data_IF_692855153904
#
_entry.id   IF_692855153904
#
_cell.length_a   1.000
_cell.length_b   1.000
_cell.length_c   1.000
_cell.angle_alpha   90.00
_cell.angle_beta   90.00
_cell.angle_gamma   90.00
#
_symmetry.space_group_name_H-M   'P 1'
#
loop_
_entity.id
_entity.type
_entity.pdbx_description
1 polymer ?
#
# COMPACT_ATOMS: atom_id res chain seq x y z
N UNK A 1 35.06 -42.35 42.79
CA UNK A 1 35.37 -40.58 42.10
C UNK A 1 34.62 -40.19 41.71
N UNK A 2 33.73 -38.90 42.09
CA UNK A 2 32.83 -37.98 41.63
C UNK A 2 32.35 -37.85 40.49
N UNK A 3 31.12 -38.03 39.89
CA UNK A 3 30.82 -37.91 38.16
C UNK A 3 29.38 -36.26 38.49
N UNK A 4 30.39 -35.27 37.92
CA UNK A 4 29.76 -34.15 37.72
C UNK A 4 28.77 -34.06 37.02
N UNK A 5 27.58 -33.52 37.30
CA UNK A 5 26.38 -33.07 36.42
C UNK A 5 25.65 -31.92 37.07
N UNK A 6 25.86 -30.88 36.47
CA UNK A 6 25.52 -29.74 36.43
C UNK A 6 24.36 -29.38 36.50
N UNK A 7 22.94 -29.22 36.56
CA UNK A 7 21.68 -28.91 36.27
C UNK A 7 21.16 -27.35 36.28
N UNK A 8 21.21 -26.12 35.12
CA UNK A 8 20.64 -25.48 35.48
C UNK A 8 19.04 -25.54 36.21
N UNK A 9 18.76 -24.95 37.07
CA UNK A 9 17.35 -24.71 37.35
C UNK A 9 17.21 -23.71 36.80
N UNK A 10 15.59 -23.15 35.80
CA UNK A 10 14.88 -22.20 35.49
C UNK A 10 14.45 -21.49 36.63
N UNK A 11 14.40 -20.11 36.72
CA UNK A 11 13.64 -19.63 38.10
C UNK A 11 12.95 -19.25 37.72
N UNK A 12 11.51 -19.36 37.36
CA UNK A 12 10.13 -19.16 37.43
C UNK A 12 9.48 -17.98 38.26
N UNK A 13 9.67 -16.57 38.18
CA UNK A 13 9.15 -15.37 38.59
C UNK A 13 7.67 -15.65 39.28
N UNK A 14 6.81 -15.75 40.37
CA UNK A 14 5.80 -15.65 40.49
C UNK A 14 5.56 -14.28 41.57
N UNK A 15 4.85 -13.34 40.94
CA UNK A 15 4.82 -12.34 41.48
C UNK A 15 3.54 -12.30 42.19
N UNK A 16 3.62 -12.34 43.79
CA UNK A 16 2.44 -11.97 44.53
C UNK A 16 1.57 -10.53 44.75
N UNK A 17 0.57 -10.66 44.81
CA UNK A 17 -0.61 -9.91 45.14
C UNK A 17 0.04 -9.03 46.61
N UNK A 18 0.01 -8.02 46.88
CA UNK A 18 0.02 -7.43 48.10
C UNK A 18 -1.25 -6.52 48.60
N UNK A 19 -1.76 -7.07 49.35
CA UNK A 19 -2.82 -6.39 50.13
C UNK A 19 -2.79 -5.55 51.31
N UNK A 20 -2.57 -4.03 51.12
CA UNK A 20 -2.13 -3.59 52.05
C UNK A 20 -3.41 -3.43 53.57
N UNK A 21 -3.23 -3.78 54.42
CA UNK A 21 -4.06 -3.44 55.62
C UNK A 21 -3.72 -2.08 56.54
N UNK A 22 -4.22 -1.23 56.66
CA UNK A 22 -4.04 0.00 57.56
C UNK A 22 -3.76 -0.61 58.92
N UNK A 23 -2.81 -0.29 59.44
CA UNK A 23 -2.72 0.86 60.86
C UNK A 23 -2.36 1.91 60.89
N UNK A 24 -2.20 2.73 61.95
CA UNK A 24 -1.86 3.98 62.27
C UNK A 24 -0.92 3.82 63.43
N UNK A 25 0.27 4.20 63.86
CA UNK A 25 1.05 4.65 64.63
C UNK A 25 1.82 6.06 64.65
N UNK A 26 1.48 6.49 65.78
CA UNK A 26 2.29 7.98 65.79
C UNK A 26 4.00 8.03 65.74
N UNK A 27 5.00 8.53 65.02
CA UNK A 27 5.94 8.96 65.10
C UNK A 27 6.48 9.70 64.20
N UNK A 28 6.60 11.19 64.10
CA UNK A 28 7.33 11.66 63.02
C UNK A 28 9.05 11.70 63.07
N UNK A 29 9.61 11.44 62.48
CA UNK A 29 11.15 12.22 62.15
C UNK A 29 11.00 12.88 60.27
N UNK A 30 11.47 13.84 60.57
CA UNK A 30 11.43 14.42 59.06
C UNK A 30 12.45 13.68 58.32
N UNK A 31 11.65 12.77 57.26
CA UNK A 31 12.35 12.68 55.80
C UNK A 31 11.01 12.86 54.95
N UNK A 32 11.99 13.59 54.07
CA UNK A 32 10.94 14.18 52.52
C UNK A 32 11.24 13.11 51.85
N UNK A 33 10.13 12.17 52.42
CA UNK A 33 8.70 11.25 51.60
C UNK A 33 8.62 11.69 50.35
N UNK A 34 9.28 12.26 49.02
CA UNK A 34 8.79 12.17 48.09
C UNK A 34 7.85 11.05 47.69
N UNK A 35 6.80 11.09 48.17
CA UNK A 35 5.14 10.24 47.64
C UNK A 35 5.67 9.51 45.71
N UNK A 36 6.02 8.95 45.63
CA UNK A 36 5.56 8.96 44.39
C UNK A 36 3.92 8.66 44.20
N UNK A 37 3.56 10.16 43.52
CA UNK A 37 2.18 10.08 43.17
C UNK A 37 2.02 8.82 42.76
N UNK A 38 0.73 8.60 43.00
CA UNK A 38 0.05 7.17 42.34
C UNK A 38 -0.42 7.46 41.08
N UNK A 39 0.14 6.55 40.18
CA UNK A 39 -0.27 6.87 38.87
C UNK A 39 -1.50 7.06 37.78
N UNK A 40 -2.19 8.13 38.48
CA UNK A 40 -3.41 8.43 37.51
C UNK A 40 -3.00 8.64 36.52
N UNK A 41 -3.95 8.36 35.71
CA UNK A 41 -3.96 8.31 34.22
C UNK A 41 -4.14 9.46 33.61
N UNK A 42 -4.38 10.57 34.36
CA UNK A 42 -4.79 11.65 34.10
C UNK A 42 -3.76 12.30 33.70
N UNK A 43 -2.58 12.31 33.43
CA UNK A 43 -1.27 12.84 32.87
C UNK A 43 -0.64 12.00 31.67
N UNK A 44 0.19 12.23 30.90
CA UNK A 44 0.97 11.77 30.15
C UNK A 44 1.59 10.11 30.47
N UNK A 45 2.52 11.22 31.51
CA UNK A 45 3.30 10.58 32.50
C UNK A 45 3.19 9.47 33.03
N UNK A 46 1.86 9.37 33.57
CA UNK A 46 0.59 8.66 34.69
C UNK A 46 0.13 7.37 33.95
N UNK A 47 -0.03 7.72 32.44
CA UNK A 47 -1.18 6.84 31.75
C UNK A 47 -0.42 5.53 31.63
N UNK A 48 -1.85 5.05 31.59
CA UNK A 48 -2.05 3.16 31.87
C UNK A 48 -1.40 2.41 30.76
N UNK A 49 -0.68 1.52 30.92
CA UNK A 49 -0.58 0.68 29.93
C UNK A 49 -1.96 0.06 29.38
N UNK A 50 -1.65 -0.08 27.70
CA UNK A 50 -2.83 -1.08 27.33
C UNK A 50 -1.95 -1.93 26.20
N UNK A 51 -2.16 -3.37 26.40
CA UNK A 51 -1.46 -3.86 25.49
C UNK A 51 -2.00 -3.98 24.51
N UNK A 52 -1.80 -4.92 22.88
CA UNK A 52 -2.95 -5.18 21.69
C UNK A 52 -3.40 -6.87 22.78
N UNK A 53 -4.94 -6.40 22.05
CA UNK A 53 -6.25 -7.39 21.88
C UNK A 53 -6.47 -7.20 23.88
N UNK A 54 -5.96 -6.14 24.44
CA UNK A 54 -6.76 -5.83 25.66
C UNK A 54 -7.52 -5.27 25.67
N UNK A 55 -8.51 -4.58 26.88
CA UNK A 55 -9.16 -3.22 26.90
C UNK A 55 -8.47 -2.64 27.74
N UNK A 56 -8.67 -1.61 28.52
CA UNK A 56 -8.95 -0.97 29.40
C UNK A 56 -10.15 0.12 29.91
N UNK A 57 -10.35 0.53 31.07
CA UNK A 57 -11.30 1.67 31.21
C UNK A 57 -10.49 3.17 32.31
N UNK A 58 -11.68 3.68 32.11
CA UNK A 58 -10.94 4.92 33.48
C UNK A 58 -12.71 5.31 33.45
N UNK A 59 -12.49 5.80 34.67
CA UNK A 59 -13.69 6.54 35.76
C UNK A 59 -13.55 7.97 35.29
N UNK A 60 -14.68 8.61 34.87
CA UNK A 60 -14.79 10.15 34.94
C UNK A 60 -15.07 10.57 36.21
N UNK A 61 -14.70 11.59 37.43
CA UNK A 61 -14.92 11.37 38.77
C UNK A 61 -15.44 13.03 38.73
N UNK A 62 -16.38 13.73 37.62
CA UNK A 62 -16.99 14.88 37.65
C UNK A 62 -16.24 16.08 37.76
N UNK A 63 -14.87 16.23 37.20
CA UNK A 63 -13.88 17.47 37.22
C UNK A 63 -14.21 18.00 35.91
N UNK A 64 -13.51 19.27 35.55
CA UNK A 64 -13.54 20.15 34.76
C UNK A 64 -12.33 19.86 34.08
N UNK A 65 -11.91 19.77 32.73
CA UNK A 65 -11.12 19.50 31.83
C UNK A 65 -10.58 18.05 32.33
N UNK A 66 -11.08 17.13 32.80
CA UNK A 66 -10.76 15.59 32.94
C UNK A 66 -10.07 14.97 31.77
N UNK A 67 -9.25 14.57 31.71
CA UNK A 67 -8.73 13.62 30.82
C UNK A 67 -7.81 12.86 31.28
N UNK A 68 -7.65 11.59 30.72
CA UNK A 68 -7.64 9.92 30.95
C UNK A 68 -6.63 9.51 29.41
N UNK A 69 -6.04 9.08 29.75
CA UNK A 69 -4.02 8.56 29.33
C UNK A 69 -3.74 6.89 28.89
N UNK A 70 -3.94 7.05 28.10
CA UNK A 70 -3.33 5.16 27.83
C UNK A 70 -2.26 5.59 26.89
N UNK A 71 -1.51 4.56 27.13
CA UNK A 71 -0.10 4.52 26.45
C UNK A 71 -0.21 3.01 25.80
N UNK A 72 0.94 2.82 24.62
CA UNK A 72 0.87 1.44 24.06
C UNK A 72 2.36 1.49 23.08
N UNK A 73 2.99 0.35 23.09
CA UNK A 73 4.52 -0.06 22.31
C UNK A 73 3.67 -0.16 20.65
N UNK A 74 4.12 -0.22 19.79
CA UNK A 74 4.23 -0.91 18.63
C UNK A 74 4.98 -2.03 18.76
N UNK A 75 4.97 -3.07 18.59
CA UNK A 75 6.09 -4.10 18.36
C UNK A 75 7.05 -3.87 17.94
N UNK A 76 8.28 -4.58 17.74
CA UNK A 76 9.55 -4.05 16.78
C UNK A 76 9.13 -4.89 15.66
N UNK A 77 8.44 -6.29 15.66
CA UNK A 77 7.96 -7.29 14.51
C UNK A 77 6.62 -7.12 14.86
N UNK A 78 5.68 -6.56 14.05
CA UNK A 78 4.04 -6.81 14.06
C UNK A 78 3.61 -7.17 12.46
N UNK A 79 4.58 -7.72 11.94
CA UNK A 79 4.42 -7.89 10.06
C UNK A 79 3.11 -6.84 9.51
N UNK A 80 2.83 -7.52 8.70
CA UNK A 80 2.12 -6.71 7.98
C UNK A 80 0.19 -6.45 8.24
N UNK A 81 0.39 -5.94 9.32
CA UNK A 81 -1.14 -5.72 9.89
C UNK A 81 -1.49 -3.82 10.21
N UNK A 82 -2.83 -4.17 10.10
CA UNK A 82 -3.86 -3.00 10.68
C UNK A 82 -3.82 -2.60 12.19
N UNK A 83 -3.79 -1.72 12.84
CA UNK A 83 -4.22 -1.41 14.62
C UNK A 83 -5.21 -0.38 14.44
N UNK A 84 -5.87 -1.48 14.95
CA UNK A 84 -7.73 -0.51 15.30
C UNK A 84 -7.53 -0.48 16.83
N UNK A 85 -7.75 1.08 17.09
CA UNK A 85 -7.90 1.55 18.50
C UNK A 85 -9.57 1.61 18.25
N UNK A 86 -10.12 1.48 19.23
CA UNK A 86 -11.62 1.84 19.61
C UNK A 86 -11.52 2.31 21.02
N UNK A 87 -12.43 3.67 21.02
CA UNK A 87 -12.83 4.30 22.06
C UNK A 87 -14.48 4.14 22.29
N UNK A 88 -14.83 3.28 23.45
CA UNK A 88 -16.31 3.38 23.83
C UNK A 88 -17.11 4.54 24.73
N UNK A 89 -18.07 5.12 24.61
CA UNK A 89 -18.08 6.34 25.80
C UNK A 89 -19.73 5.95 26.61
N UNK A 90 -19.43 5.30 27.81
CA UNK A 90 -20.60 5.20 28.49
C UNK A 90 -20.56 6.44 30.03
N UNK A 91 -19.84 7.61 29.62
CA UNK A 91 -19.96 8.89 30.41
C UNK A 91 -21.56 9.35 30.51
N UNK A 92 -22.08 11.01 30.92
CA UNK A 92 -22.91 11.38 31.00
C UNK A 92 -23.45 12.33 29.46
N UNK A 93 -21.84 13.03 28.68
CA UNK A 93 -21.73 13.37 27.40
C UNK A 93 -20.56 13.31 26.91
N UNK A 94 -20.67 13.89 25.77
CA UNK A 94 -19.88 13.44 24.98
C UNK A 94 -17.94 13.32 25.50
N UNK A 95 -17.48 12.53 25.00
CA UNK A 95 -16.10 11.99 24.93
C UNK A 95 -15.54 12.40 23.90
N UNK A 96 -14.27 13.21 23.73
CA UNK A 96 -13.19 13.22 22.54
C UNK A 96 -12.15 12.50 22.85
N UNK A 97 -11.49 11.38 21.95
CA UNK A 97 -10.88 10.89 21.96
C UNK A 97 -9.98 10.94 20.66
N UNK A 98 -8.71 10.72 21.15
CA UNK A 98 -7.65 11.95 20.28
C UNK A 98 -6.49 10.31 20.22
N UNK A 99 -5.72 10.29 19.35
CA UNK A 99 -4.66 9.85 19.17
C UNK A 99 -3.02 10.82 18.91
N UNK A 100 -2.20 10.42 19.59
CA UNK A 100 -1.19 11.39 20.07
C UNK A 100 0.06 10.57 19.75
N UNK A 101 0.93 10.91 19.63
CA UNK A 101 2.87 11.15 19.32
C UNK A 101 3.28 10.78 20.87
N UNK A 102 4.87 10.17 20.14
CA UNK A 102 5.51 9.85 21.90
C UNK A 102 6.07 11.44 22.80
N UNK A 103 5.52 12.26 22.43
CA UNK A 103 5.72 14.03 22.64
C UNK A 103 4.07 14.52 22.76
N UNK A 104 3.37 14.26 22.49
CA UNK A 104 1.92 14.57 23.16
C UNK A 104 1.46 15.46 21.74
N UNK A 105 1.71 15.26 20.47
CA UNK A 105 1.17 15.98 19.08
C UNK A 105 0.40 15.12 18.96
N UNK A 106 -0.94 16.04 18.58
CA UNK A 106 -1.90 15.15 17.70
C UNK A 106 -1.87 14.95 16.43
N UNK A 107 -1.78 13.35 16.74
CA UNK A 107 -1.67 12.54 15.44
C UNK A 107 -3.39 12.70 14.60
N UNK A 108 -4.25 12.03 14.94
CA UNK A 108 -5.54 12.02 15.04
C UNK A 108 -6.12 12.98 16.02
N UNK A 109 -6.75 14.27 15.34
CA UNK A 109 -7.72 15.19 15.95
C UNK A 109 -8.34 14.75 16.53
N UNK A 110 -8.67 14.85 18.12
CA UNK A 110 -10.02 14.48 18.74
C UNK A 110 -11.50 14.56 18.03
N UNK A 111 -12.12 13.52 17.64
CA UNK A 111 -13.01 12.64 17.13
C UNK A 111 -14.38 13.04 18.47
N UNK A 112 -15.62 13.15 18.36
CA UNK A 112 -16.73 13.16 19.56
C UNK A 112 -17.09 11.86 19.56
N UNK A 113 -17.06 11.28 20.19
CA UNK A 113 -17.67 10.01 20.70
C UNK A 113 -19.07 10.64 21.56
N UNK A 114 -20.57 9.79 20.76
CA UNK A 114 -21.45 10.48 22.42
C UNK A 114 -21.75 9.27 23.37
N UNK A 115 -22.45 9.23 23.74
CA UNK A 115 -23.21 8.28 24.83
C UNK A 115 -23.32 7.15 24.20
N UNK A 116 -22.80 5.71 24.65
CA UNK A 116 -22.79 4.79 24.37
C UNK A 116 -22.24 4.30 22.82
N UNK A 117 -21.95 5.61 22.14
CA UNK A 117 -21.28 5.30 20.75
C UNK A 117 -19.39 4.68 20.77
N UNK A 118 -19.17 3.99 20.16
CA UNK A 118 -17.85 3.67 19.94
C UNK A 118 -17.35 4.39 18.67
N UNK A 119 -16.10 5.12 19.16
CA UNK A 119 -15.24 5.55 17.67
C UNK A 119 -14.17 4.82 17.47
N UNK A 120 -13.73 4.69 16.25
CA UNK A 120 -12.82 3.57 16.05
C UNK A 120 -11.39 4.93 15.08
N UNK A 121 -10.37 4.23 15.30
CA UNK A 121 -9.55 4.83 14.40
C UNK A 121 -8.99 3.66 13.75
N UNK A 122 -8.52 3.42 12.27
CA UNK A 122 -7.58 2.14 12.06
C UNK A 122 -6.30 2.71 11.26
N UNK A 123 -5.12 2.34 11.68
CA UNK A 123 -3.93 2.85 11.14
C UNK A 123 -2.99 1.39 10.66
N UNK A 124 -2.17 1.53 9.70
CA UNK A 124 -0.94 0.66 9.69
C UNK A 124 0.34 1.33 10.22
N UNK A 125 0.97 0.35 10.20
CA UNK A 125 2.58 0.17 10.48
C UNK A 125 3.72 0.61 9.34
N UNK A 126 4.52 0.40 9.32
CA UNK A 126 6.11 1.37 8.74
C UNK A 126 5.60 0.13 6.74
N UNK A 127 5.59 1.44 5.81
CA UNK A 127 5.21 0.64 4.85
C UNK A 127 4.21 -0.22 4.25
N UNK A 128 2.89 0.09 4.89
CA UNK A 128 1.58 0.21 4.72
C UNK A 128 1.74 1.08 3.85
N UNK A 129 0.35 1.31 2.57
CA UNK A 129 -0.16 2.44 1.76
C UNK A 129 -1.61 2.25 2.57
N UNK A 130 -2.34 3.32 3.00
CA UNK A 130 -3.49 3.69 2.62
C UNK A 130 -4.33 4.87 1.59
N UNK A 131 -5.82 4.54 1.44
CA UNK A 131 -6.39 6.17 0.48
C UNK A 131 -6.38 7.26 1.32
N UNK A 132 -6.20 7.24 3.14
CA UNK A 132 -6.08 8.42 3.49
C UNK A 132 -5.32 9.33 3.88
N UNK A 133 -5.01 10.31 2.96
CA UNK A 133 -3.65 10.91 3.57
C UNK A 133 -3.08 11.45 4.78
N UNK A 134 -4.23 10.93 5.84
CA UNK A 134 -4.29 11.04 7.25
C UNK A 134 -4.21 10.10 8.08
N UNK A 135 -4.22 8.84 7.04
CA UNK A 135 -3.46 7.71 8.36
C UNK A 135 -2.44 7.82 8.46
N UNK A 136 -2.44 7.52 9.99
CA UNK A 136 -0.84 7.57 10.60
C UNK A 136 -0.22 6.33 10.89
N UNK A 137 0.96 6.59 9.97
CA UNK A 137 1.70 5.29 10.00
C UNK A 137 2.35 5.29 10.92
N UNK A 138 2.16 4.37 12.12
CA UNK A 138 2.93 3.74 13.23
C UNK A 138 4.24 3.31 12.87
N UNK A 139 5.19 3.77 13.64
CA UNK A 139 6.76 3.31 13.20
C UNK A 139 6.92 2.15 14.70
N UNK A 140 7.22 0.77 14.09
CA UNK A 140 7.33 -0.12 15.43
C UNK A 140 8.27 0.14 16.47
N UNK A 141 8.38 -0.08 17.64
CA UNK A 141 9.33 0.19 18.71
C UNK A 141 8.93 1.26 19.58
N UNK A 142 8.08 2.35 18.44
CA UNK A 142 8.01 3.55 19.47
C UNK A 142 6.77 3.49 20.42
N UNK A 143 6.31 4.14 21.30
CA UNK A 143 5.11 4.24 21.86
C UNK A 143 3.92 5.90 21.55
N UNK A 144 2.80 5.33 21.42
CA UNK A 144 1.74 6.67 21.55
C UNK A 144 0.80 6.23 22.22
N UNK A 145 0.16 7.18 22.80
CA UNK A 145 -0.99 7.52 23.36
C UNK A 145 -2.23 7.74 23.13
N UNK A 146 -3.24 7.18 23.55
CA UNK A 146 -4.67 7.58 23.27
C UNK A 146 -4.95 8.27 24.41
N UNK A 147 -5.49 9.36 24.23
CA UNK A 147 -5.83 10.70 25.19
C UNK A 147 -7.83 10.97 25.20
N UNK A 148 -8.67 10.21 26.23
CA UNK A 148 -9.97 10.76 26.14
C UNK A 148 -10.01 11.72 27.18
N UNK A 149 -10.95 12.62 26.91
CA UNK A 149 -11.26 13.91 27.65
C UNK A 149 -12.54 14.35 27.26
N UNK A 150 -13.20 15.37 28.39
CA UNK A 150 -13.86 16.79 27.43
C UNK A 150 -13.00 17.65 27.15
N UNK A 151 -14.18 18.29 25.72
CA UNK A 151 -13.50 19.29 25.09
C UNK A 151 -13.79 20.79 25.33
N UNK A 152 -14.70 20.96 26.56
CA UNK A 152 -15.32 22.49 26.57
C UNK A 152 -15.76 22.58 28.15
N UNK A 153 -14.99 22.06 28.60
CA UNK A 153 -15.37 22.27 30.29
C UNK A 153 -16.50 21.80 30.78
N UNK A 154 -17.10 20.51 30.33
CA UNK A 154 -17.86 20.20 30.77
C UNK A 154 -17.27 19.14 32.09
N UNK A 155 -18.15 18.80 33.52
CA UNK A 155 -17.84 17.59 33.80
C UNK A 155 -18.48 16.24 33.64
N UNK A 156 -17.79 15.17 33.54
CA UNK A 156 -17.79 14.43 33.35
C UNK A 156 -18.82 13.23 34.07
N UNK A 157 -19.47 12.21 34.41
CA UNK A 157 -19.79 11.19 35.33
C UNK A 157 -19.79 10.14 34.11
N UNK A 158 -19.35 8.71 34.78
CA UNK A 158 -19.03 7.44 34.67
C UNK A 158 -17.97 6.93 33.50
N UNK A 159 -18.18 5.84 33.26
CA UNK A 159 -17.45 5.26 32.84
C UNK A 159 -16.69 5.57 31.03
N UNK A 160 -15.23 5.49 30.62
CA UNK A 160 -15.05 5.16 29.27
C UNK A 160 -14.10 4.07 28.98
N UNK A 161 -14.48 3.16 27.74
CA UNK A 161 -13.33 2.15 27.75
C UNK A 161 -12.45 2.17 26.01
N UNK A 162 -10.78 1.80 26.46
CA UNK A 162 -10.53 1.95 25.37
C UNK A 162 -10.02 0.76 24.46
N UNK A 163 -9.52 0.11 23.54
CA UNK A 163 -9.06 -0.67 23.13
C UNK A 163 -8.13 -0.25 22.08
N UNK A 164 -6.90 -1.62 21.90
CA UNK A 164 -6.38 -1.89 21.11
C UNK A 164 -6.68 -3.43 19.93
N UNK A 165 -6.91 -3.00 18.85
CA UNK A 165 -6.82 -4.59 18.49
C UNK A 165 -5.68 -4.84 16.98
N UNK A 166 -5.33 -5.47 16.25
CA UNK A 166 -4.60 -5.83 15.25
C UNK A 166 -5.31 -6.71 14.33
N UNK A 167 -5.37 -6.65 13.13
CA UNK A 167 -6.03 -7.36 11.88
C UNK A 167 -4.58 -7.63 10.82
N UNK A 168 -4.75 -8.84 10.54
CA UNK A 168 -3.94 -9.38 9.26
C UNK A 168 -4.07 -8.71 7.89
N UNK A 169 -3.23 -8.16 7.46
CA UNK A 169 -3.25 -7.16 6.09
C UNK A 169 -2.62 -8.64 4.49
N UNK A 170 -3.32 -9.05 4.15
CA UNK A 170 -2.60 -10.15 3.18
C UNK A 170 -2.00 -9.68 2.09
N UNK A 171 -1.40 -8.50 2.07
CA UNK A 171 -0.60 -7.59 0.74
C UNK A 171 -0.54 -6.27 0.76
N UNK A 172 1.07 -5.60 0.67
CA UNK A 172 2.00 -4.31 1.14
C UNK A 172 1.25 -3.68 -0.05
N UNK A 173 0.63 -2.47 0.32
CA UNK A 173 0.38 -1.44 -0.45
C UNK A 173 1.22 -1.05 -1.58
N UNK A 174 2.98 -0.69 -0.67
CA UNK A 174 3.60 -0.11 -1.20
C UNK A 174 4.80 -1.44 -2.05
N UNK A 175 5.20 -0.25 -3.37
CA UNK A 175 6.01 -1.23 -4.23
C UNK A 175 7.36 -1.71 -4.19
N UNK A 176 7.41 -1.29 -3.12
CA UNK A 176 8.73 -1.71 -1.89
C UNK A 176 8.66 -3.42 -1.66
N UNK A 177 7.35 -3.51 -0.43
CA UNK A 177 7.28 -5.10 -0.91
C UNK A 177 6.06 -5.46 -1.48
N UNK A 178 5.76 -4.76 -3.03
CA UNK A 178 4.54 -5.44 -3.45
C UNK A 178 4.52 -7.24 -4.09
N UNK A 179 3.78 -8.03 -3.87
CA UNK A 179 3.92 -9.17 -3.66
C UNK A 179 3.90 -9.43 -5.45
N UNK A 180 5.21 -10.22 -5.83
CA UNK A 180 5.11 -11.20 -7.42
C UNK A 180 4.00 -11.90 -7.78
N UNK A 181 3.48 -11.67 -8.90
CA UNK A 181 2.81 -13.03 -9.18
C UNK A 181 3.35 -13.37 -10.47
N UNK A 182 2.69 -14.64 -11.04
CA UNK A 182 3.44 -15.05 -12.46
C UNK A 182 2.38 -14.84 -13.29
N UNK A 183 2.99 -14.42 -14.81
CA UNK A 183 2.15 -15.01 -15.87
C UNK A 183 1.73 -15.88 -16.06
N UNK A 184 -0.32 -15.90 -16.59
CA UNK A 184 -0.83 -17.38 -16.40
C UNK A 184 -1.48 -17.86 -15.35
N UNK A 185 -0.96 -17.32 -14.27
CA UNK A 185 -1.27 -17.86 -12.74
C UNK A 185 -2.29 -16.13 -11.78
N UNK A 186 -3.55 -17.77 -11.71
CA UNK A 186 -4.29 -16.38 -10.48
C UNK A 186 -3.61 -16.32 -9.38
N UNK A 187 -3.47 -14.59 -9.43
CA UNK A 187 -2.94 -13.84 -7.66
C UNK A 187 -4.38 -13.72 -7.39
N UNK A 188 -4.91 -14.21 -5.63
CA UNK A 188 -5.56 -13.65 -4.48
C UNK A 188 -5.77 -12.50 -4.31
N UNK A 189 -5.85 -11.93 -3.47
CA UNK A 189 -5.92 -10.90 -2.40
C UNK A 189 -7.36 -10.46 -2.15
N UNK A 190 -7.00 -9.62 -0.84
CA UNK A 190 -8.34 -9.35 0.11
C UNK A 190 -7.84 -7.67 0.43
N UNK A 191 -8.43 -6.60 0.56
CA UNK A 191 -9.02 -5.51 1.16
C UNK A 191 -9.34 -5.62 2.67
N UNK A 192 -9.03 -5.78 3.32
CA UNK A 192 -9.33 -5.70 4.77
C UNK A 192 -9.76 -4.75 5.48
N UNK A 193 -10.03 -3.50 4.78
CA UNK A 193 -10.70 -2.19 5.44
C UNK A 193 -11.06 -1.49 4.00
N UNK A 194 -11.85 -0.32 4.27
CA UNK A 194 -12.50 0.49 3.15
C UNK A 194 -11.35 1.38 2.69
N UNK A 195 -10.29 2.02 3.50
CA UNK A 195 -8.87 2.29 2.80
C UNK A 195 -7.67 1.67 1.93
N UNK A 196 -7.95 0.48 2.07
CA UNK A 196 -7.07 -0.63 1.82
C UNK A 196 -6.29 -0.52 0.83
N UNK A 197 -5.22 -0.50 0.33
CA UNK A 197 -4.58 -0.76 -1.38
C UNK A 197 -2.99 -1.97 -0.82
N UNK A 198 -3.71 -2.73 -2.03
CA UNK A 198 -2.51 -3.71 -2.10
C UNK A 198 -2.00 -3.75 -3.64
N UNK A 199 -0.59 -4.06 -3.02
CA UNK A 199 0.38 -4.10 -4.63
C UNK A 199 0.90 -5.09 -5.22
N UNK A 200 0.61 -5.38 -6.18
CA UNK A 200 1.37 -6.73 -6.79
C UNK A 200 2.31 -6.23 -8.24
N UNK A 201 3.46 -7.03 -8.13
CA UNK A 201 3.82 -6.83 -9.78
C UNK A 201 3.63 -8.18 -10.62
N UNK A 202 3.70 -7.85 -12.11
CA UNK A 202 4.27 -9.34 -12.59
C UNK A 202 5.59 -8.71 -13.62
N UNK A 203 6.40 -9.93 -13.98
CA UNK A 203 7.26 -9.41 -14.86
C UNK A 203 6.81 -10.40 -16.33
N UNK A 204 6.55 -9.58 -17.56
CA UNK A 204 6.00 -10.10 -18.61
C UNK A 204 7.58 -10.70 -19.34
N UNK A 205 6.97 -11.82 -19.91
CA UNK A 205 8.21 -12.49 -20.76
C UNK A 205 8.58 -11.26 -21.85
N UNK A 206 9.53 -11.45 -22.49
CA UNK A 206 10.38 -10.89 -23.57
C UNK A 206 9.94 -11.96 -24.79
N UNK A 207 8.73 -12.07 -25.43
CA UNK A 207 8.30 -12.55 -26.39
C UNK A 207 7.33 -12.09 -27.47
N UNK A 208 7.45 -11.19 -27.68
CA UNK A 208 6.43 -9.90 -29.02
C UNK A 208 4.86 -10.56 -28.29
N UNK A 209 4.15 -11.17 -26.92
CA UNK A 209 2.73 -11.68 -27.01
C UNK A 209 1.90 -10.70 -26.01
N UNK A 210 1.16 -10.71 -26.71
CA UNK A 210 -0.41 -9.56 -25.93
C UNK A 210 -0.65 -10.03 -24.92
N UNK A 211 -0.56 -9.82 -23.08
CA UNK A 211 -1.32 -10.36 -22.42
C UNK A 211 -2.37 -9.33 -21.94
N UNK A 212 -3.09 -10.12 -21.70
CA UNK A 212 -5.22 -9.35 -21.35
C UNK A 212 -4.55 -9.26 -19.07
N UNK A 213 -5.04 -8.55 -18.54
CA UNK A 213 -5.05 -8.05 -17.21
C UNK A 213 -6.51 -8.19 -16.90
N UNK A 214 -6.67 -9.77 -16.17
CA UNK A 214 -8.24 -10.20 -16.16
C UNK A 214 -8.12 -10.01 -14.17
N UNK A 215 -9.16 -9.50 -13.82
CA UNK A 215 -9.43 -9.15 -12.64
C UNK A 215 -10.93 -9.74 -12.15
N UNK A 216 -11.19 -10.18 -10.82
CA UNK A 216 -12.47 -10.84 -11.00
C UNK A 216 -12.50 -10.18 -9.48
N UNK A 217 -13.84 -9.34 -9.03
CA UNK A 217 -13.87 -9.34 -7.60
C UNK A 217 -15.28 -9.39 -6.86
N UNK A 218 -15.71 -9.67 -5.78
CA UNK A 218 -16.76 -9.64 -5.28
C UNK A 218 -17.08 -8.57 -4.65
N UNK A 219 -16.72 -7.12 -4.53
CA UNK A 219 -17.08 -5.94 -4.10
C UNK A 219 -16.51 -4.91 -5.68
N UNK A 220 -16.72 -3.45 -5.92
CA UNK A 220 -16.38 -2.86 -6.73
C UNK A 220 -15.04 -2.49 -6.05
N UNK A 221 -14.09 -2.15 -7.88
CA UNK A 221 -12.20 -2.52 -7.54
C UNK A 221 -12.03 -0.81 -7.92
N UNK A 222 -11.33 -0.15 -7.97
CA UNK A 222 -10.34 0.66 -8.43
C UNK A 222 -8.88 0.13 -8.68
N UNK A 223 -8.73 -0.09 -10.39
CA UNK A 223 -7.27 -1.00 -10.08
C UNK A 223 -6.48 0.13 -11.50
N UNK A 224 -5.28 0.33 -10.50
CA UNK A 224 -3.51 1.36 -11.47
C UNK A 224 -2.54 0.76 -11.66
N UNK A 225 -2.86 0.25 -13.13
CA UNK A 225 -1.35 -0.24 -13.92
C UNK A 225 -0.35 0.76 -13.96
N UNK A 226 1.01 0.74 -13.71
CA UNK A 226 2.06 1.14 -13.86
C UNK A 226 3.10 0.42 -14.17
N UNK A 227 4.15 1.53 -15.01
CA UNK A 227 5.03 0.53 -15.36
C UNK A 227 6.41 0.61 -14.06
N UNK A 228 7.76 0.28 -14.27
CA UNK A 228 7.98 0.07 -13.37
C UNK A 228 9.29 0.80 -13.05
N UNK A 229 9.02 2.57 -13.57
CA UNK A 229 9.34 3.91 -13.30
C UNK A 229 8.11 4.22 -12.34
N UNK A 230 7.15 3.73 -12.12
CA UNK A 230 5.87 3.98 -11.66
C UNK A 230 4.97 5.37 -12.11
N UNK A 231 5.07 5.21 -13.43
CA UNK A 231 4.45 6.23 -14.47
C UNK A 231 3.05 5.37 -14.78
N UNK A 232 2.02 5.96 -14.94
CA UNK A 232 0.81 5.32 -14.99
C UNK A 232 0.63 4.71 -16.02
N UNK A 233 -0.21 3.48 -16.36
CA UNK A 233 -0.10 3.31 -17.72
C UNK A 233 -1.42 2.48 -17.89
N UNK A 234 -2.85 2.91 -17.09
CA UNK A 234 -3.93 2.76 -17.09
C UNK A 234 -4.62 2.62 -15.67
N UNK A 235 -5.75 2.67 -16.12
CA UNK A 235 -6.44 3.28 -15.11
C UNK A 235 -8.13 2.08 -15.29
N UNK A 236 -8.64 1.34 -14.43
CA UNK A 236 -10.04 1.00 -14.19
C UNK A 236 -10.49 0.75 -12.96
N UNK A 237 -12.15 1.13 -13.21
CA UNK A 237 -13.31 0.35 -11.94
C UNK A 237 -13.64 -1.08 -12.71
N UNK A 238 -13.93 -2.29 -11.69
CA UNK A 238 -14.04 -3.08 -11.86
C UNK A 238 -15.55 -2.90 -11.16
N UNK A 239 -16.79 -3.48 -11.78
CA UNK A 239 -18.35 -3.78 -10.95
C UNK A 239 -18.22 -4.84 -9.78
N UNK A 240 -18.97 -4.66 -8.84
CA UNK A 240 -19.13 -5.32 -8.23
C UNK A 240 -19.32 -7.18 -9.28
N UNK A 241 -19.08 -8.38 -8.84
CA UNK A 241 -19.05 -9.25 -8.72
C UNK A 241 -19.26 -9.35 -10.48
N UNK A 242 -18.00 -8.70 -10.88
CA UNK A 242 -17.98 -8.70 -12.59
C UNK A 242 -16.66 -9.51 -13.01
N UNK A 243 -16.09 -9.18 -14.00
CA UNK A 243 -14.30 -10.04 -14.59
C UNK A 243 -14.39 -8.75 -15.31
N UNK A 244 -13.15 -8.06 -15.12
CA UNK A 244 -12.82 -6.95 -16.65
C UNK A 244 -10.95 -7.69 -17.18
N UNK A 245 -11.38 -7.46 -18.21
CA UNK A 245 -9.99 -7.72 -18.79
C UNK A 245 -9.52 -6.48 -20.22
N UNK A 246 -10.08 -5.52 -19.79
CA UNK A 246 -9.98 -4.16 -20.71
C UNK A 246 -8.89 -4.06 -20.60
N UNK A 247 -7.79 -3.67 -19.92
CA UNK A 247 -6.09 -3.36 -20.07
C UNK A 247 -5.53 -4.90 -20.84
N UNK A 248 -4.93 -4.95 -21.63
CA UNK A 248 -3.74 -5.72 -22.11
C UNK A 248 -2.25 -4.81 -22.57
N UNK A 249 -1.16 -5.56 -22.92
CA UNK A 249 0.02 -4.32 -23.20
C UNK A 249 0.85 -5.52 -23.70
N UNK A 250 2.05 -5.46 -24.38
CA UNK A 250 3.11 -6.76 -25.44
C UNK A 250 3.99 -7.01 -24.10
N UNK A 251 4.39 -8.14 -23.91
CA UNK A 251 5.60 -8.88 -23.19
C UNK A 251 7.20 -8.56 -24.01
N UNK A 252 7.97 -7.77 -23.34
CA UNK A 252 9.41 -6.91 -23.32
C UNK A 252 10.37 -7.01 -22.74
N UNK A 253 10.04 -8.39 -21.60
CA UNK A 253 10.20 -8.41 -20.15
C UNK A 253 10.31 -7.25 -19.02
N UNK A 254 9.44 -6.41 -19.33
CA UNK A 254 9.06 -5.37 -18.32
C UNK A 254 8.04 -5.59 -17.29
N UNK A 255 8.33 -5.20 -16.48
CA UNK A 255 7.32 -4.87 -14.93
C UNK A 255 6.65 -4.08 -14.85
N UNK A 256 5.17 -4.92 -14.72
CA UNK A 256 4.00 -4.22 -14.55
C UNK A 256 4.06 -4.13 -12.82
N UNK A 257 3.70 -2.88 -12.46
CA UNK A 257 2.83 -2.84 -10.98
C UNK A 257 1.38 -2.70 -11.24
N UNK A 258 0.47 -3.26 -10.12
CA UNK A 258 -0.63 -3.26 -9.85
C UNK A 258 -1.09 -2.74 -9.11
N UNK A 259 -1.70 -2.02 -9.15
CA UNK A 259 -2.36 -1.22 -7.29
C UNK A 259 -3.94 -1.50 -7.30
N UNK A 260 -4.03 -2.36 -6.55
CA UNK A 260 -6.14 -2.57 -6.11
C UNK A 260 -6.15 -1.77 -4.79
N UNK A 261 -7.33 -0.92 -4.80
CA UNK A 261 -8.50 -0.30 -3.76
C UNK A 261 -9.78 -0.64 -3.85
N UNK A 262 -10.62 -0.10 -2.84
CA UNK A 262 -11.69 -0.32 -2.93
C UNK A 262 -12.36 0.55 -4.07
N UNK A 263 -13.50 0.37 -4.94
CA UNK A 263 -14.23 1.07 -5.33
C UNK A 263 -14.62 2.24 -5.20
N UNK A 264 -15.69 1.96 -3.93
CA UNK A 264 -16.10 3.35 -3.03
C UNK A 264 -15.56 3.22 -1.76
N UNK A 265 -15.08 4.68 -1.24
CA UNK A 265 -13.88 4.82 -0.21
C UNK A 265 -15.08 4.69 0.84
N UNK A 266 -16.42 4.73 0.88
CA UNK A 266 -17.16 4.76 2.31
C UNK A 266 -17.47 2.93 2.73
N UNK A 267 -17.82 2.19 2.08
CA UNK A 267 -17.55 0.52 2.21
C UNK A 267 -16.96 -0.19 1.22
N UNK A 268 -15.80 -1.09 1.45
CA UNK A 268 -16.55 -3.00 1.35
C UNK A 268 -15.21 -3.01 1.61
N UNK A 269 -14.65 -4.16 2.14
CA UNK A 269 -13.42 -5.32 1.94
C UNK A 269 -14.04 -5.71 0.94
N UNK A 270 -12.67 -6.23 -0.44
CA UNK A 270 -13.52 -6.93 -1.35
C UNK A 270 -12.20 -7.98 -1.29
N UNK A 271 -13.03 -9.22 -1.78
CA UNK A 271 -11.99 -10.49 -2.47
C UNK A 271 -12.24 -10.35 -3.69
N UNK A 272 -10.78 -10.62 -3.82
CA UNK A 272 -10.42 -10.23 -5.95
C UNK A 272 -9.50 -11.61 -6.02
N UNK A 273 -9.16 -11.47 -7.60
CA UNK A 273 -8.07 -12.16 -7.72
C UNK A 273 -7.80 -11.16 -9.12
N UNK A 274 -6.17 -11.60 -9.08
CA UNK A 274 -5.51 -10.64 -10.72
C UNK A 274 -5.06 -12.36 -11.66
N UNK A 275 -4.55 -12.22 -12.97
CA UNK A 275 -4.26 -12.53 -13.84
C UNK A 275 -4.32 -12.32 -15.17
N UNK A 276 -2.45 -12.04 -15.42
CA UNK A 276 -2.20 -11.56 -16.69
C UNK A 276 -1.86 -12.54 -17.71
N UNK A 277 -3.24 -12.79 -18.32
CA UNK A 277 -3.19 -14.15 -19.29
C UNK A 277 -2.71 -13.65 -21.10
N UNK A 278 -1.96 -14.55 -21.26
CA UNK A 278 -1.67 -14.68 -23.07
C UNK A 278 -3.07 -14.22 -23.61
N UNK A 279 -3.31 -13.40 -24.12
CA UNK A 279 -4.62 -13.26 -25.86
C UNK A 279 -3.69 -14.71 -26.21
N UNK A 280 -4.85 -15.49 -26.64
CA UNK A 280 -4.34 -16.42 -27.94
C UNK A 280 -4.95 -14.65 -29.19
N UNK A 281 -4.27 -15.21 -30.29
CA UNK A 281 -4.88 -14.32 -31.57
C UNK A 281 -6.03 -15.14 -32.06
N UNK A 282 -7.13 -14.79 -32.32
CA UNK A 282 -7.87 -15.57 -33.34
C UNK A 282 -7.64 -15.63 -34.53
N UNK A 283 -6.77 -15.92 -34.98
CA UNK A 283 -6.22 -15.94 -36.61
C UNK A 283 -7.75 -16.55 -37.78
N UNK A 284 -8.62 -15.60 -37.76
CA UNK A 284 -9.80 -15.50 -38.76
C UNK A 284 -8.91 -15.02 -40.22
N UNK A 285 -8.19 -16.14 -40.57
CA UNK A 285 -7.56 -16.15 -41.47
C UNK A 285 -8.85 -16.87 -42.21
N UNK A 286 -9.52 -16.35 -42.88
CA UNK A 286 -10.35 -16.21 -44.19
C UNK A 286 -10.02 -15.92 -45.23
N UNK A 287 -8.92 -16.92 -45.76
CA UNK A 287 -8.40 -16.75 -46.88
C UNK A 287 -9.35 -17.24 -47.94
N UNK A 288 -10.01 -16.20 -48.68
CA UNK A 288 -10.90 -16.87 -49.35
C UNK A 288 -10.72 -16.16 -50.88
N UNK A 289 -9.50 -17.06 -51.29
CA UNK A 289 -9.16 -17.24 -52.62
C UNK A 289 -9.47 -17.79 -53.64
N UNK A 290 -10.24 -17.29 -54.11
CA UNK A 290 -11.02 -17.43 -55.54
C UNK A 290 -10.71 -16.42 -56.69
N UNK A 291 -10.08 -17.05 -57.69
CA UNK A 291 -9.48 -16.10 -58.75
C UNK A 291 -10.13 -16.03 -59.41
N UNK A 292 -10.47 -14.72 -60.31
CA UNK A 292 -12.04 -14.67 -61.15
C UNK A 292 -11.22 -14.57 -62.89
N UNK A 293 -11.41 -15.74 -63.50
CA UNK A 293 -11.13 -15.54 -65.04
C UNK A 293 -11.96 -16.80 -65.79
N UNK A 294 -12.82 -16.75 -66.54
CA UNK A 294 -13.67 -16.73 -67.36
C UNK A 294 -13.15 -18.51 -68.17
N UNK A 295 -13.97 -19.14 -68.83
CA UNK A 295 -15.11 -18.42 -69.50
C UNK A 295 -15.96 -20.30 -69.63
N UNK A 296 -17.07 -19.54 -70.04
CA UNK A 296 -18.08 -20.32 -71.41
C UNK A 296 -18.75 -22.14 -70.90
N UNK A 297 -19.92 -22.31 -70.57
CA UNK A 297 -21.25 -22.30 -71.71
C UNK A 297 -21.79 -23.26 -71.23
N UNK A 298 -23.11 -22.43 -71.59
CA UNK A 298 -24.34 -23.30 -71.78
C UNK A 298 -24.60 -24.78 -71.20
N UNK A 299 -25.91 -24.72 -70.63
CA UNK A 299 -27.71 -25.18 -70.88
C UNK A 299 -27.97 -26.01 -69.82
N UNK A 300 -29.21 -25.39 -69.54
CA UNK A 300 -30.31 -26.45 -69.27
C UNK A 300 -30.66 -27.93 -68.58
N UNK A 301 -31.60 -27.50 -67.69
CA UNK A 301 -33.09 -28.61 -67.31
C UNK A 301 -32.71 -29.24 -65.72
N UNK A 302 -33.46 -29.27 -64.76
CA UNK A 302 -34.89 -30.57 -64.47
C UNK A 302 -33.88 -31.68 -63.43
N UNK A 303 -34.32 -31.62 -62.39
CA UNK A 303 -35.29 -31.94 -61.60
C UNK A 303 -35.07 -32.25 -60.19
N UNK A 304 -36.00 -32.40 -59.17
CA UNK A 304 -37.21 -31.47 -58.92
C UNK A 304 -37.82 -31.30 -57.20
N UNK A 305 -38.42 -30.70 -57.18
CA UNK A 305 -39.96 -30.61 -55.94
C UNK A 305 -39.64 -31.36 -54.28
N UNK A 306 -39.78 -30.69 -53.81
CA UNK A 306 -41.36 -30.14 -52.89
C UNK A 306 -41.25 -28.94 -51.92
N UNK A 307 -42.15 -28.17 -52.18
CA UNK A 307 -43.25 -27.97 -51.47
C UNK A 307 -43.40 -27.85 -50.34
N UNK A 308 -44.14 -27.36 -49.63
CA UNK A 308 -45.01 -26.21 -49.45
C UNK A 308 -44.92 -24.83 -48.56
N UNK A 309 -45.27 -23.81 -48.39
CA UNK A 309 -46.37 -22.78 -49.02
C UNK A 309 -46.91 -23.15 -47.29
N UNK A 310 -47.20 -21.82 -46.56
CA UNK A 310 -48.02 -20.32 -47.25
C UNK A 310 -47.28 -19.40 -46.12
N UNK A 311 -46.87 -18.17 -45.97
CA UNK A 311 -47.40 -16.96 -46.96
C UNK A 311 -47.74 -15.79 -45.74
N UNK A 312 -47.10 -14.90 -45.27
CA UNK A 312 -47.17 -13.58 -45.17
C UNK A 312 -47.87 -12.91 -44.10
N UNK A 313 -48.08 -11.86 -43.30
CA UNK A 313 -48.25 -10.70 -43.06
C UNK A 313 -47.22 -9.63 -43.16
N UNK A 314 -46.93 -8.28 -43.79
CA UNK A 314 -46.04 -7.34 -43.77
C UNK A 314 -46.75 -5.76 -42.94
N UNK A 315 -45.71 -5.56 -42.49
CA UNK A 315 -45.56 -3.75 -42.39
C UNK A 315 -44.62 -3.42 -41.66
N UNK A 316 -43.35 -2.70 -41.90
CA UNK A 316 -43.03 -1.48 -42.67
C UNK A 316 -43.35 -0.11 -41.59
N UNK A 317 -42.26 -0.07 -41.48
CA UNK A 317 -41.99 1.52 -41.11
C UNK A 317 -40.59 1.70 -41.03
N UNK A 318 -39.98 2.47 -41.94
CA UNK A 318 -38.79 3.21 -41.97
C UNK A 318 -38.63 4.51 -41.52
N UNK A 319 -36.99 4.78 -41.01
CA UNK A 319 -36.09 5.85 -40.70
C UNK A 319 -34.49 5.76 -40.76
N UNK A 320 -34.30 6.53 -41.95
CA UNK A 320 -32.55 6.53 -42.23
C UNK A 320 -32.07 7.40 -42.06
N UNK A 321 -30.77 7.88 -42.38
CA UNK A 321 -29.59 8.97 -42.27
C UNK A 321 -28.72 9.35 -40.66
N UNK A 322 -27.65 10.06 -41.05
CA UNK A 322 -26.75 9.89 -41.81
C UNK A 322 -25.35 10.60 -41.34
N UNK A 323 -24.25 10.00 -41.83
CA UNK A 323 -23.10 11.20 -41.47
C UNK A 323 -22.47 11.74 -40.09
N UNK A 324 -21.17 11.32 -40.08
CA UNK A 324 -20.11 12.41 -40.74
C UNK A 324 -18.52 11.97 -40.06
N UNK A 325 -17.75 11.93 -41.19
CA UNK A 325 -16.55 11.80 -41.00
C UNK A 325 -15.47 13.11 -40.60
N UNK A 326 -14.39 12.54 -39.63
CA UNK A 326 -13.22 13.81 -39.67
C UNK A 326 -11.98 12.55 -39.71
N UNK A 327 -11.09 12.23 -40.35
CA UNK A 327 -9.79 11.37 -40.64
C UNK A 327 -8.78 12.65 -40.20
N UNK A 328 -7.62 12.73 -39.52
CA UNK A 328 -6.75 13.87 -40.08
C UNK A 328 -4.99 13.05 -39.85
N UNK A 329 -5.01 12.39 -41.20
CA UNK A 329 -3.97 11.96 -40.80
C UNK A 329 -2.59 13.01 -41.34
N UNK A 330 -1.63 12.56 -40.44
CA UNK A 330 -0.24 13.56 -41.03
C UNK A 330 1.02 12.68 -40.47
N UNK A 331 1.24 12.16 -41.63
CA UNK A 331 2.25 11.11 -41.65
C UNK A 331 3.39 11.87 -42.03
N UNK A 332 4.67 11.64 -41.39
CA UNK A 332 5.82 12.39 -41.25
C UNK A 332 7.16 11.01 -41.29
N UNK A 333 7.05 10.68 -42.42
CA UNK A 333 8.17 9.97 -42.69
C UNK A 333 9.59 10.15 -42.29
N UNK A 334 10.42 9.68 -41.44
CA UNK A 334 11.70 10.35 -41.49
C UNK A 334 12.44 9.21 -40.70
N UNK A 335 13.11 7.93 -41.75
CA UNK A 335 13.77 7.07 -41.63
C UNK A 335 15.23 7.43 -41.20
N UNK A 336 15.46 7.33 -39.95
CA UNK A 336 16.67 7.40 -38.99
C UNK A 336 16.73 6.47 -38.91
N UNK A 337 17.71 5.39 -39.28
CA UNK A 337 18.65 3.93 -38.43
C UNK A 337 19.12 4.56 -37.35
N UNK A 338 18.01 4.35 -36.18
CA UNK A 338 18.30 4.19 -34.94
C UNK A 338 18.66 3.09 -34.18
N UNK A 339 20.16 3.34 -33.62
CA UNK A 339 20.66 2.12 -32.93
C UNK A 339 19.91 1.99 -31.44
N UNK A 340 18.58 1.00 -31.15
CA UNK A 340 17.91 1.06 -30.19
C UNK A 340 18.76 1.00 -28.58
N UNK A 341 18.77 2.25 -28.04
CA UNK A 341 19.49 2.24 -26.75
C UNK A 341 19.40 1.59 -26.14
N UNK A 342 20.22 0.62 -24.82
CA UNK A 342 20.22 -0.30 -24.36
C UNK A 342 19.44 -0.09 -22.85
N UNK A 343 18.47 -0.58 -22.23
CA UNK A 343 18.48 0.22 -20.62
C UNK A 343 19.02 -0.15 -19.70
N UNK A 344 19.53 0.79 -18.86
CA UNK A 344 20.49 0.52 -17.50
C UNK A 344 19.46 -0.47 -16.66
N UNK A 345 18.96 -1.33 -16.62
CA UNK A 345 18.87 -2.45 -16.07
C UNK A 345 19.24 -2.46 -14.11
N UNK A 346 20.23 -1.44 -13.78
CA UNK A 346 20.66 -1.89 -12.37
C UNK A 346 21.15 -0.31 -11.96
N UNK A 347 20.18 0.33 -10.98
CA UNK A 347 20.90 1.42 -10.34
C UNK A 347 20.38 1.48 -8.73
N UNK A 348 21.23 0.97 -7.65
CA UNK A 348 20.91 1.30 -6.36
C UNK A 348 22.19 1.84 -5.66
N UNK A 349 21.70 2.71 -4.36
CA UNK A 349 22.75 2.76 -3.09
C UNK A 349 22.68 1.75 -1.87
N UNK A 350 23.74 1.89 -1.81
CA UNK A 350 24.17 0.52 -0.31
C UNK A 350 24.86 1.06 0.65
N UNK A 351 25.70 2.34 0.48
CA UNK A 351 26.04 3.25 1.66
C UNK A 351 26.12 4.83 1.97
N UNK A 352 25.00 5.38 2.15
CA UNK A 352 24.86 6.70 1.97
C UNK A 352 24.23 7.55 2.83
N UNK A 353 24.31 7.01 4.74
CA UNK A 353 23.75 7.35 5.67
C UNK A 353 23.99 8.84 6.43
N UNK A 354 23.30 9.51 6.97
CA UNK A 354 23.29 10.37 7.95
C UNK A 354 25.07 10.59 8.12
N UNK A 355 25.70 11.38 8.72
CA UNK A 355 26.44 11.79 9.44
C UNK A 355 28.07 10.99 8.40
N UNK A 356 27.83 10.36 7.20
CA UNK A 356 29.29 9.77 6.22
C UNK A 356 29.20 11.15 4.84
N UNK A 357 30.56 10.85 4.82
CA UNK A 357 31.19 11.70 3.25
C UNK A 357 31.42 11.03 2.48
N UNK A 358 30.00 9.56 2.11
CA UNK A 358 30.10 8.87 0.77
C UNK A 358 29.36 8.21 0.39
N UNK A 359 28.74 8.18 -0.48
CA UNK A 359 27.87 7.69 -1.68
C UNK A 359 28.18 6.48 -2.19
N UNK A 360 27.84 5.10 -1.91
CA UNK A 360 28.50 3.82 -2.33
C UNK A 360 27.44 3.32 -3.48
N UNK A 361 26.96 2.87 -4.45
CA UNK A 361 26.03 2.53 -5.24
C UNK A 361 26.72 1.56 -6.10
N UNK A 362 25.86 0.89 -7.28
CA UNK A 362 26.01 -0.44 -7.83
C UNK A 362 25.02 0.14 -9.09
N UNK A 363 25.77 -0.39 -10.75
CA UNK A 363 24.94 0.23 -11.65
C UNK A 363 24.85 -1.28 -12.73
N UNK A 364 25.14 -0.41 -14.28
CA UNK A 364 26.29 -1.28 -14.98
C UNK A 364 27.17 -1.31 -15.48
N UNK A 365 28.23 -1.90 -15.74
CA UNK A 365 30.12 -1.84 -15.71
C UNK A 365 29.85 -0.63 -16.57
N UNK A 366 31.41 0.08 -15.97
CA UNK A 366 31.93 1.01 -16.92
C UNK A 366 31.00 1.88 -17.52
N UNK A 367 30.16 2.50 -16.48
CA UNK A 367 29.49 3.89 -16.72
C UNK A 367 29.58 4.84 -15.78
N UNK A 368 29.57 6.20 -16.66
CA UNK A 368 29.57 7.48 -15.91
C UNK A 368 28.37 7.23 -15.15
N UNK A 369 28.76 8.29 -13.48
CA UNK A 369 27.60 8.22 -12.68
C UNK A 369 27.54 9.54 -12.05
N UNK A 370 27.02 10.42 -12.46
CA UNK A 370 26.88 11.96 -11.45
C UNK A 370 25.80 11.59 -10.20
N UNK A 371 26.17 11.79 -9.27
CA UNK A 371 25.58 12.16 -8.04
C UNK A 371 25.53 13.86 -7.64
N UNK A 372 24.37 13.98 -7.42
CA UNK A 372 23.74 14.99 -6.91
C UNK A 372 23.78 15.38 -5.46
N UNK A 373 24.07 15.85 -4.76
CA UNK A 373 24.00 15.79 -3.05
C UNK A 373 24.20 17.73 -2.59
N UNK A 374 23.05 18.26 -2.07
CA UNK A 374 23.67 19.53 -1.88
C UNK A 374 23.73 20.64 -2.62
N UNK A 375 23.40 20.90 -3.57
CA UNK A 375 24.02 21.47 -4.85
C UNK A 375 25.10 21.19 -5.83
N UNK A 376 25.82 19.94 -4.83
CA UNK A 376 27.20 19.70 -5.62
C UNK A 376 27.33 18.64 -6.34
N UNK A 377 27.81 18.46 -7.83
CA UNK A 377 27.76 17.03 -8.17
C UNK A 377 29.22 16.42 -8.65
N UNK A 378 29.07 15.30 -8.00
CA UNK A 378 30.11 14.35 -7.79
C UNK A 378 29.97 13.04 -9.34
N UNK A 379 30.99 13.34 -10.09
CA UNK A 379 31.35 12.48 -11.26
C UNK A 379 32.50 11.83 -11.19
N UNK A 380 31.80 9.84 -10.71
CA UNK A 380 32.85 9.15 -10.92
C UNK A 380 32.47 7.75 -12.19
N UNK A 381 33.35 7.55 -12.47
CA UNK A 381 32.71 5.55 -12.93
C UNK A 381 32.49 4.76 -12.22
N UNK A 382 31.78 3.58 -12.63
CA UNK A 382 31.75 2.53 -12.28
C UNK A 382 32.34 1.74 -12.81
N UNK A 383 32.70 0.25 -11.82
CA UNK A 383 34.21 -0.49 -12.28
C UNK A 383 33.49 -1.60 -12.73
N UNK A 384 34.40 -2.73 -12.99
CA UNK A 384 33.93 -3.75 -13.81
C UNK A 384 32.74 -4.42 -13.14
N UNK A 385 32.76 -4.46 -12.38
CA UNK A 385 31.43 -5.00 -11.73
C UNK A 385 30.25 -4.26 -10.89
N UNK A 386 30.53 -3.02 -11.57
CA UNK A 386 29.02 -2.49 -11.75
C UNK A 386 29.20 -1.00 -10.47
N UNK A 387 30.02 -1.17 -9.42
CA UNK A 387 30.32 -0.74 -8.16
C UNK A 387 30.76 0.56 -8.25
N UNK A 388 30.04 1.55 -7.97
CA UNK A 388 30.59 3.25 -7.71
C UNK A 388 30.52 3.71 -6.11
N UNK A 389 31.74 4.50 -5.87
CA UNK A 389 31.93 5.31 -4.91
C UNK A 389 31.88 6.87 -5.20
N UNK A 390 31.24 7.63 -4.36
CA UNK A 390 31.26 9.35 -4.74
C UNK A 390 32.04 9.53 -3.59
N UNK A 391 32.72 9.96 -2.91
CA UNK A 391 33.30 10.91 -2.13
C UNK A 391 32.62 12.27 -1.80
N UNK A 392 32.34 12.71 -1.30
CA UNK A 392 31.81 14.44 -0.85
C UNK A 392 32.43 14.85 0.15
N UNK A 393 32.62 16.44 0.02
CA UNK A 393 33.05 17.28 0.92
C UNK A 393 32.63 17.23 2.36
N UNK A 394 31.29 17.26 2.58
CA UNK A 394 30.00 17.37 3.10
C UNK A 394 29.85 16.06 3.90
N UNK A 395 29.54 16.03 5.08
CA UNK A 395 28.85 15.03 5.63
C UNK A 395 27.34 14.69 5.00
N UNK A 396 26.79 14.12 4.95
CA UNK A 396 25.51 13.85 4.83
C UNK A 396 24.43 13.91 5.65
N UNK A 397 23.17 14.67 5.58
CA UNK A 397 22.23 15.24 6.57
C UNK A 397 21.07 14.18 6.42
N UNK A 398 20.52 13.80 7.31
CA UNK A 398 18.99 13.36 7.37
C UNK A 398 18.05 14.15 6.65
N UNK A 399 17.41 13.50 5.75
CA UNK A 399 16.17 14.27 4.82
C UNK A 399 17.14 14.78 3.30
N UNK A 400 18.60 14.63 3.00
CA UNK A 400 19.06 15.20 2.51
C UNK A 400 18.56 14.58 1.25
N UNK A 401 18.39 14.98 -0.55
CA UNK A 401 17.96 14.17 -1.25
C UNK A 401 19.42 14.44 -2.11
N UNK A 402 19.42 12.96 -2.46
CA UNK A 402 20.32 12.67 -3.56
C UNK A 402 20.15 11.95 -4.95
N UNK A 403 20.66 12.78 -5.64
CA UNK A 403 20.25 12.47 -6.87
C UNK A 403 21.31 12.06 -8.08
N UNK A 404 20.74 10.28 -8.46
CA UNK A 404 22.15 9.72 -9.19
C UNK A 404 21.43 9.67 -10.41
N UNK A 405 22.19 9.85 -11.49
CA UNK A 405 22.28 10.00 -13.03
C UNK A 405 23.49 9.22 -13.76
N UNK A 406 23.27 8.30 -14.20
CA UNK A 406 24.29 6.82 -15.56
C UNK A 406 23.93 7.42 -16.63
N UNK A 407 25.01 7.27 -17.35
CA UNK A 407 24.93 7.68 -18.69
C UNK A 407 26.05 6.80 -19.33
N UNK A 408 25.91 5.65 -20.26
CA UNK A 408 27.06 4.87 -21.10
C UNK A 408 26.71 5.52 -22.36
N UNK A 409 27.47 5.18 -23.61
CA UNK A 409 27.79 4.91 -24.75
C UNK A 409 26.65 4.00 -25.45
N UNK A 410 25.26 3.89 -26.17
CA UNK A 410 24.03 3.20 -26.57
C UNK A 410 23.74 2.90 -25.26
N UNK A 411 23.48 3.47 -24.42
CA UNK A 411 22.11 3.46 -23.54
C UNK A 411 21.86 4.63 -22.76
N UNK A 412 20.35 4.15 -22.95
CA UNK A 412 19.57 5.69 -22.08
C UNK A 412 20.08 6.00 -20.61
N UNK A 413 19.84 7.45 -20.71
CA UNK A 413 20.17 7.97 -18.95
C UNK A 413 19.02 7.12 -18.23
N UNK A 414 19.74 6.99 -17.09
CA UNK A 414 19.01 6.64 -15.58
C UNK A 414 19.39 7.80 -14.97
N UNK A 415 18.48 7.90 -14.14
CA UNK A 415 18.34 8.74 -13.43
C UNK A 415 17.16 8.77 -11.83
N UNK A 416 17.79 8.27 -10.84
CA UNK A 416 17.51 8.05 -9.89
C UNK A 416 16.90 8.88 -8.51
N UNK A 417 16.21 8.98 -7.69
CA UNK A 417 16.51 10.21 -6.61
C UNK A 417 16.40 9.36 -4.95
N UNK A 418 17.19 9.62 -4.36
CA UNK A 418 16.93 8.88 -2.91
C UNK A 418 17.17 10.17 -1.53
N UNK A 419 16.62 9.54 -0.61
CA UNK A 419 16.74 10.46 0.64
C UNK A 419 17.29 9.79 1.52
N UNK A 420 18.20 10.84 2.15
CA UNK A 420 19.11 10.28 3.35
C UNK A 420 18.38 9.84 4.57
N UNK A 421 18.62 8.45 5.03
CA UNK A 421 17.85 8.52 6.53
C UNK A 421 18.63 8.61 7.38
#
# INVERSE_FOLDING_TARGET
>A
MKKNIKSKQMCTLLTLSLAICSQSVYGSPFYSTVYAAEASDTTMQGASVLQFDENATCLFANEKYEAHYFKFTVPNDIGNQWITFSATNYTNNNIYATLLDSIGTELVKGQSVKKEETYTIDTKIEGGESLIDSSYILVPSNTYYIKLRDKYGHKLTGNASVSIKSLADDNWGTFSKAVEFKPNEWQNGKLEKADDIDCFFVTLPDNNSKYAFNISCDNSLNVKFLDENRANLSELTVDANNTSNKYSVTGHGQTIYVKVKAGNNKINTANYSIKASLQKETNNNNNNNNNNNNNNNNNNNIDNNNNNNDNSNNNNDNSNNNDNSSDNNSGNNNNSNSTKKKKITTLSLKSYKKGTKKVIGKTIKAATVKVNVSGNTYTVKSNNTGKFTAKLVSKLKSGTKITVIVSKKNYIKCTRKFFVK
#
